data_IF_644867599380
#
_entry.id   IF_644867599380
#
_cell.length_a   1.000
_cell.length_b   1.000
_cell.length_c   1.000
_cell.angle_alpha   90.00
_cell.angle_beta   90.00
_cell.angle_gamma   90.00
#
_symmetry.space_group_name_H-M   'P 1'
#
loop_
_entity.id
_entity.type
_entity.pdbx_description
1 polymer ?
#
# COMPACT_ATOMS: atom_id res chain seq x y z
N UNK A 1 1.62 -13.36 8.48
CA UNK A 1 1.67 -12.79 6.95
C UNK A 1 -0.13 -12.60 6.52
N UNK A 2 -0.13 -11.94 5.37
CA UNK A 2 -1.24 -11.90 4.92
C UNK A 2 -1.31 -11.60 3.82
N UNK A 3 -2.26 -12.84 2.57
CA UNK A 3 -3.20 -13.20 3.28
C UNK A 3 -2.73 -14.63 4.28
N UNK A 4 -3.04 -15.02 5.24
CA UNK A 4 -4.64 -15.00 5.74
C UNK A 4 -4.64 -13.89 6.82
N UNK A 5 -3.76 -13.15 7.22
CA UNK A 5 -4.36 -11.86 8.20
C UNK A 5 -3.91 -12.36 9.47
N UNK A 6 -3.55 -13.34 10.09
CA UNK A 6 -3.87 -13.93 11.17
C UNK A 6 -3.35 -12.57 12.50
N UNK A 7 -3.52 -11.51 13.23
CA UNK A 7 -2.63 -11.05 13.91
C UNK A 7 -3.14 -10.69 15.19
N UNK A 8 -3.89 -11.81 15.38
CA UNK A 8 -4.13 -12.06 17.16
C UNK A 8 -3.19 -12.33 18.27
N UNK A 9 -2.25 -12.63 18.08
CA UNK A 9 -0.93 -13.27 18.88
C UNK A 9 -0.09 -11.67 19.04
N UNK A 10 -0.05 -11.07 18.20
CA UNK A 10 0.63 -9.59 18.34
C UNK A 10 0.53 -8.98 18.54
N UNK A 11 -1.06 -8.95 18.23
CA UNK A 11 -2.43 -7.78 19.33
C UNK A 11 -2.10 -7.86 20.56
N UNK A 12 -2.48 -9.13 21.09
CA UNK A 12 -2.36 -9.57 22.42
C UNK A 12 -1.32 -9.19 23.34
N UNK A 13 -0.08 -9.73 22.52
CA UNK A 13 1.42 -9.01 22.81
C UNK A 13 1.40 -7.45 23.30
N UNK A 14 1.02 -7.08 22.33
CA UNK A 14 0.93 -5.56 22.23
C UNK A 14 0.07 -5.04 23.73
N UNK A 15 -1.19 -5.42 23.46
CA UNK A 15 -2.18 -5.38 24.38
C UNK A 15 -1.42 -5.56 25.96
N UNK A 16 -1.04 -6.75 26.31
CA UNK A 16 -0.23 -7.01 27.57
C UNK A 16 0.66 -5.61 27.96
N UNK A 17 1.88 -5.42 26.83
CA UNK A 17 2.68 -4.07 26.99
C UNK A 17 1.92 -3.04 27.34
N UNK A 18 0.88 -2.38 26.83
CA UNK A 18 0.51 -1.07 26.99
C UNK A 18 -0.34 -1.24 28.78
N UNK A 19 -0.99 -2.32 28.79
CA UNK A 19 -1.17 -2.66 30.25
C UNK A 19 -0.64 -2.92 31.43
N UNK A 20 0.75 -3.34 31.17
CA UNK A 20 1.54 -3.13 31.87
C UNK A 20 2.26 -1.89 32.07
N UNK A 21 1.64 -1.03 31.63
CA UNK A 21 2.23 0.36 31.37
C UNK A 21 0.85 1.46 31.68
N UNK A 22 -0.05 0.31 32.19
CA UNK A 22 -1.52 1.10 32.67
C UNK A 22 -2.45 1.89 31.65
N UNK A 23 -1.82 1.61 29.90
CA UNK A 23 -2.52 1.99 29.38
C UNK A 23 -3.59 1.16 28.45
N UNK A 24 -5.10 1.37 29.32
CA UNK A 24 -5.99 0.80 28.22
C UNK A 24 -6.16 0.70 27.03
N UNK A 25 -6.34 -0.37 26.51
CA UNK A 25 -6.98 -0.25 25.38
C UNK A 25 -7.93 -1.71 24.83
N UNK A 26 -8.28 -1.23 23.47
CA UNK A 26 -9.65 -1.90 23.15
C UNK A 26 -9.01 -3.06 21.71
N UNK A 27 -9.43 -4.38 21.97
CA UNK A 27 -9.08 -5.38 20.83
C UNK A 27 -10.47 -5.45 19.60
N UNK A 28 -10.24 -5.50 18.55
CA UNK A 28 -11.81 -5.49 17.40
C UNK A 28 -11.11 -6.96 17.34
N UNK A 29 -12.48 -8.39 17.25
CA UNK A 29 -11.57 -9.19 16.00
C UNK A 29 -12.85 -9.18 14.98
N UNK A 30 -12.25 -8.89 13.87
CA UNK A 30 -12.59 -9.28 12.54
C UNK A 30 -12.92 -10.55 11.81
N UNK A 31 -12.68 -11.62 12.60
CA UNK A 31 -13.09 -12.98 12.23
C UNK A 31 -11.51 -13.37 11.97
N UNK A 32 -11.23 -14.87 11.89
CA UNK A 32 -10.57 -15.56 11.30
C UNK A 32 -8.80 -14.95 12.04
N UNK A 33 -9.10 -14.46 13.48
CA UNK A 33 -7.81 -14.07 14.16
C UNK A 33 -7.29 -12.81 13.59
N UNK A 34 -8.29 -11.87 12.89
CA UNK A 34 -7.64 -10.62 12.37
C UNK A 34 -8.28 -9.70 13.48
N UNK A 35 -7.27 -9.00 14.47
CA UNK A 35 -7.05 -8.40 15.23
C UNK A 35 -6.70 -6.62 15.16
N UNK A 36 -7.71 -5.84 15.70
CA UNK A 36 -7.32 -4.56 15.79
C UNK A 36 -6.73 -3.94 17.27
N UNK A 37 -6.14 -3.38 17.86
CA UNK A 37 -6.40 -2.56 18.83
C UNK A 37 -5.86 -1.13 18.68
N UNK A 38 -6.97 -0.47 19.37
CA UNK A 38 -7.36 0.76 19.36
C UNK A 38 -7.09 1.64 21.25
N UNK A 39 -6.21 2.45 21.46
CA UNK A 39 -6.18 3.36 22.99
C UNK A 39 -7.26 4.08 23.13
N UNK A 40 -7.62 4.48 23.98
CA UNK A 40 -8.64 5.43 24.38
C UNK A 40 -8.75 6.96 23.63
N UNK A 41 -9.58 7.79 23.04
CA UNK A 41 -9.21 8.90 22.78
C UNK A 41 -8.92 9.77 23.62
N UNK A 42 -7.86 10.81 23.45
CA UNK A 42 -7.06 11.47 24.13
C UNK A 42 -7.55 12.88 23.79
N UNK A 43 -7.60 14.03 24.18
CA UNK A 43 -7.85 15.30 24.21
C UNK A 43 -7.17 16.28 22.65
N UNK A 44 -6.38 15.58 22.21
CA UNK A 44 -5.42 15.87 20.93
C UNK A 44 -6.10 14.86 20.02
N UNK A 45 -6.09 15.06 18.65
CA UNK A 45 -6.78 14.65 17.46
C UNK A 45 -5.51 13.73 16.44
N UNK A 46 -4.24 13.13 17.63
CA UNK A 46 -3.48 12.82 17.24
C UNK A 46 -2.96 11.45 16.90
N UNK A 47 -3.31 10.42 15.85
CA UNK A 47 -3.76 9.31 16.51
C UNK A 47 -1.66 9.15 15.76
N UNK A 48 -1.19 7.98 16.64
CA UNK A 48 -0.24 6.83 15.94
C UNK A 48 -0.74 5.88 15.24
N UNK A 49 -0.34 5.41 13.99
CA UNK A 49 -0.82 4.45 13.45
C UNK A 49 0.61 3.14 12.82
N UNK A 50 -0.24 1.68 12.63
CA UNK A 50 0.82 1.18 12.56
C UNK A 50 0.12 -0.32 11.93
N UNK A 51 0.79 -1.35 10.70
CA UNK A 51 -0.02 -2.15 10.63
C UNK A 51 0.97 -3.44 11.28
N UNK A 52 -0.06 -4.89 11.70
CA UNK A 52 0.56 -5.49 12.02
C UNK A 52 0.73 -7.18 11.32
N UNK A 53 0.49 -6.59 10.11
CA UNK A 53 0.24 -8.13 9.23
C UNK A 53 1.47 -7.62 8.32
N UNK A 54 1.69 -8.34 7.41
CA UNK A 54 2.86 -8.59 6.67
C UNK A 54 2.54 -9.68 4.77
N UNK A 55 3.26 -9.24 4.54
CA UNK A 55 3.12 -10.10 3.10
C UNK A 55 3.72 -11.20 3.06
N UNK A 56 2.94 -12.42 2.03
CA UNK A 56 3.81 -13.27 2.49
C UNK A 56 5.41 -13.26 2.00
N UNK A 57 6.35 -14.42 2.99
CA UNK A 57 7.71 -14.80 2.34
C UNK A 57 7.77 -16.33 2.37
N UNK A 58 8.63 -16.31 1.29
CA UNK A 58 9.49 -17.85 0.86
C UNK A 58 10.43 -17.89 1.36
N UNK A 59 10.86 -18.74 1.88
CA UNK A 59 11.82 -19.05 2.91
C UNK A 59 13.12 -18.85 1.53
N UNK A 60 13.04 -19.30 0.13
CA UNK A 60 14.15 -19.01 -0.96
C UNK A 60 14.27 -17.36 -0.78
N UNK A 61 15.59 -17.34 -1.15
CA UNK A 61 16.56 -16.21 -0.99
C UNK A 61 16.93 -15.35 0.29
N UNK A 62 16.56 -15.75 1.20
CA UNK A 62 16.61 -14.77 2.40
C UNK A 62 17.90 -16.05 3.23
N UNK A 63 18.64 -15.24 3.35
CA UNK A 63 20.43 -15.43 4.33
C UNK A 63 19.73 -16.14 5.60
N UNK A 64 18.69 -15.74 6.48
CA UNK A 64 18.00 -15.96 7.52
C UNK A 64 16.91 -16.14 7.47
N UNK A 65 16.26 -17.19 8.30
CA UNK A 65 14.79 -17.64 8.03
C UNK A 65 13.66 -16.35 7.88
N UNK A 66 12.91 -16.27 7.39
CA UNK A 66 12.32 -14.58 7.66
C UNK A 66 11.56 -14.61 8.28
N UNK A 67 11.19 -15.67 9.14
CA UNK A 67 9.92 -15.73 10.57
C UNK A 67 11.11 -15.61 11.55
N UNK A 68 12.23 -15.40 11.72
CA UNK A 68 13.08 -16.06 12.82
C UNK A 68 13.13 -14.90 13.69
N UNK A 69 13.14 -13.88 13.46
CA UNK A 69 13.33 -12.24 14.48
C UNK A 69 14.80 -12.57 15.12
N UNK A 70 15.76 -12.96 14.29
CA UNK A 70 17.41 -13.10 14.54
C UNK A 70 18.00 -11.26 14.57
N UNK A 71 18.49 -11.38 15.83
CA UNK A 71 19.17 -10.16 16.36
C UNK A 71 20.89 -10.33 16.03
N UNK A 72 21.03 -9.92 14.95
CA UNK A 72 22.79 -9.61 14.39
C UNK A 72 23.06 -8.66 14.17
N UNK A 73 24.32 -8.46 14.30
CA UNK A 73 25.35 -7.10 13.89
C UNK A 73 24.28 -5.62 14.47
N UNK A 74 23.35 -5.77 15.27
CA UNK A 74 22.65 -4.73 15.83
C UNK A 74 21.39 -4.58 14.86
N UNK A 75 21.09 -5.56 14.54
CA UNK A 75 19.77 -5.49 13.44
C UNK A 75 18.53 -6.41 13.36
N UNK A 76 17.36 -6.52 13.54
CA UNK A 76 16.62 -7.66 13.94
C UNK A 76 16.10 -7.62 12.44
N UNK A 77 16.68 -9.01 12.15
CA UNK A 77 16.30 -9.69 10.62
C UNK A 77 14.78 -10.21 10.69
N UNK A 78 14.21 -10.04 9.67
CA UNK A 78 13.07 -10.99 9.14
C UNK A 78 11.97 -10.01 8.45
N UNK A 79 11.19 -10.74 7.72
CA UNK A 79 9.51 -10.23 7.01
C UNK A 79 8.91 -9.32 8.40
N UNK A 80 8.57 -8.04 7.82
CA UNK A 80 8.33 -7.22 9.11
C UNK A 80 9.13 -6.42 9.69
N UNK A 81 9.96 -6.34 9.84
CA UNK A 81 11.06 -6.10 10.83
C UNK A 81 11.41 -4.57 10.31
N UNK A 82 11.23 -4.23 9.24
CA UNK A 82 11.25 -2.35 8.67
C UNK A 82 10.07 -2.45 8.29
N UNK A 83 9.08 -2.93 7.49
CA UNK A 83 7.44 -2.73 7.25
C UNK A 83 6.44 -3.91 7.64
N UNK A 84 5.78 -3.33 8.63
CA UNK A 84 6.10 -1.91 9.88
C UNK A 84 6.32 -2.51 10.93
N UNK A 85 6.86 -3.52 11.58
CA UNK A 85 6.78 -3.70 13.17
C UNK A 85 8.25 -3.25 13.63
N UNK A 86 9.14 -2.79 13.04
CA UNK A 86 10.30 -2.01 13.62
C UNK A 86 9.40 -1.02 13.75
N UNK A 87 8.62 0.16 12.64
CA UNK A 87 8.08 1.07 13.41
C UNK A 87 6.81 1.16 14.60
N UNK A 88 5.92 -0.03 14.49
CA UNK A 88 5.44 -0.09 15.87
C UNK A 88 5.78 0.16 16.75
N UNK A 89 6.77 -1.12 16.95
CA UNK A 89 8.32 -0.96 18.02
C UNK A 89 8.21 0.77 18.70
N UNK A 90 8.95 1.45 17.89
CA UNK A 90 9.55 2.46 18.17
C UNK A 90 8.13 3.73 18.54
N UNK A 91 7.29 3.35 17.54
CA UNK A 91 5.55 4.44 18.40
C UNK A 91 5.53 3.36 20.00
N UNK A 92 5.47 2.22 20.05
CA UNK A 92 5.26 1.48 21.92
C UNK A 92 6.15 2.27 23.13
N UNK A 93 7.44 2.50 22.39
CA UNK A 93 8.52 2.86 22.91
C UNK A 93 8.81 4.41 23.53
N UNK A 94 8.24 5.43 22.11
CA UNK A 94 7.79 6.48 22.30
C UNK A 94 6.82 6.56 23.68
N UNK A 95 5.65 5.81 23.73
CA UNK A 95 4.72 6.15 24.46
C UNK A 95 5.16 5.44 26.09
N UNK A 96 6.09 4.73 26.08
CA UNK A 96 6.59 4.15 27.67
C UNK A 96 7.39 5.17 27.88
N UNK A 97 7.92 5.85 27.24
CA UNK A 97 8.78 6.92 27.47
C UNK A 97 7.90 7.82 28.45
N UNK A 98 7.63 8.01 27.61
CA UNK A 98 6.12 9.79 28.24
C UNK A 98 5.50 9.01 29.30
N UNK A 99 4.88 7.75 29.23
CA UNK A 99 4.31 7.05 30.64
C UNK A 99 5.43 6.78 32.16
N UNK A 100 6.82 6.37 31.46
CA UNK A 100 7.48 6.63 33.02
C UNK A 100 8.12 7.81 32.69
N UNK A 101 8.10 9.06 31.96
CA UNK A 101 8.48 10.37 32.86
C UNK A 101 6.89 10.94 33.55
N UNK A 102 6.05 10.42 33.99
CA UNK A 102 4.66 10.46 34.61
C UNK A 102 4.11 11.12 33.46
N UNK A 103 3.75 11.38 32.25
CA UNK A 103 3.23 12.14 31.44
C UNK A 103 1.72 12.12 31.46
N UNK A 104 0.81 12.16 30.66
CA UNK A 104 -0.48 11.61 29.74
C UNK A 104 -0.09 11.51 28.46
N UNK A 105 -0.65 10.23 28.09
CA UNK A 105 -0.21 9.71 26.39
C UNK A 105 -1.31 11.34 25.90
N UNK A 106 -0.54 11.99 25.11
CA UNK A 106 -1.45 13.18 23.92
C UNK A 106 -1.67 12.12 22.90
N UNK A 107 -1.65 11.35 22.23
CA UNK A 107 -1.96 10.61 21.55
C UNK A 107 -2.79 8.89 21.74
N UNK A 108 -3.83 9.18 20.48
CA UNK A 108 -4.33 7.52 20.43
C UNK A 108 -3.35 6.46 19.40
N UNK A 109 -3.49 5.49 20.05
CA UNK A 109 -2.59 4.71 19.43
C UNK A 109 -3.44 3.73 18.41
N UNK A 110 -3.33 3.20 17.34
CA UNK A 110 -4.08 2.60 16.26
C UNK A 110 -2.98 1.19 15.93
N UNK A 111 -3.14 0.15 16.10
CA UNK A 111 -2.50 -1.06 15.59
C UNK A 111 -3.54 -2.19 14.80
N UNK A 112 -3.38 -1.96 13.36
CA UNK A 112 -4.25 -2.58 12.10
C UNK A 112 -3.98 -4.08 12.07
N UNK A 113 -4.45 -4.79 11.64
CA UNK A 113 -4.40 -6.38 10.69
C UNK A 113 -4.12 -6.70 9.64
N UNK A 114 -4.54 -5.55 8.45
CA UNK A 114 -4.70 -5.74 7.00
C UNK A 114 -4.00 -4.53 6.20
N UNK A 115 -3.85 -4.15 6.38
CA UNK A 115 -2.81 -2.81 5.59
C UNK A 115 -2.49 -3.20 4.62
N UNK A 116 -1.56 -4.62 4.38
CA UNK A 116 -0.99 -5.19 2.77
C UNK A 116 -2.26 -5.69 2.04
N UNK A 117 -3.29 -5.79 2.04
CA UNK A 117 -4.52 -6.02 1.52
C UNK A 117 -5.46 -5.15 1.15
N UNK A 118 -5.08 -3.90 1.90
CA UNK A 118 -6.26 -2.82 1.23
C UNK A 118 -7.08 -2.10 2.61
N UNK A 119 -6.47 -2.51 4.14
CA UNK A 119 -7.20 -2.05 4.71
C UNK A 119 -9.08 -2.09 5.23
N UNK A 120 -9.61 -3.25 5.02
CA UNK A 120 -11.29 -3.02 4.94
C UNK A 120 -11.36 -3.28 6.40
N UNK A 121 -10.76 -4.58 6.84
CA UNK A 121 -10.44 -4.92 8.47
C UNK A 121 -10.40 -4.36 9.22
N UNK A 122 -9.12 -3.37 9.52
CA UNK A 122 -8.05 -2.16 10.06
C UNK A 122 -8.89 -0.87 10.02
N UNK A 123 -8.21 -0.09 9.38
CA UNK A 123 -8.11 1.10 9.65
C UNK A 123 -9.49 1.78 9.06
N UNK A 124 -10.00 0.94 7.95
CA UNK A 124 -11.43 1.44 7.34
C UNK A 124 -12.77 0.96 8.04
N UNK A 125 -12.51 -0.07 8.85
CA UNK A 125 -13.53 -0.91 9.92
C UNK A 125 -13.84 0.53 10.85
N UNK A 126 -12.15 1.13 11.77
CA UNK A 126 -11.68 1.72 12.81
C UNK A 126 -12.38 2.93 12.59
N UNK A 127 -12.08 3.64 11.58
CA UNK A 127 -12.74 5.13 11.18
C UNK A 127 -14.35 4.48 10.45
N UNK A 128 -14.55 3.88 10.32
CA UNK A 128 -16.38 3.53 9.91
C UNK A 128 -16.93 3.34 11.54
N UNK A 129 -16.49 3.02 12.30
CA UNK A 129 -17.33 2.31 13.67
C UNK A 129 -16.56 3.80 14.41
N UNK A 130 -16.27 4.86 14.20
CA UNK A 130 -15.92 5.83 15.12
C UNK A 130 -14.74 5.59 16.17
N UNK A 131 -14.09 4.29 16.36
CA UNK A 131 -13.34 4.05 17.24
C UNK A 131 -11.98 4.92 17.08
N UNK A 132 -11.56 5.29 16.18
CA UNK A 132 -10.69 6.45 15.58
C UNK A 132 -11.36 7.74 15.50
N UNK A 133 -10.39 8.75 15.16
CA UNK A 133 -11.01 9.90 14.68
C UNK A 133 -10.32 10.71 13.79
N UNK A 134 -10.85 11.28 12.39
CA UNK A 134 -9.92 11.40 11.24
C UNK A 134 -9.12 13.28 11.74
N UNK A 135 -7.65 12.89 11.83
CA UNK A 135 -7.29 14.42 12.65
C UNK A 135 -6.04 14.00 12.04
N UNK A 136 -4.90 14.63 12.91
CA UNK A 136 -3.55 14.53 12.48
C UNK A 136 -3.17 13.00 12.74
N UNK A 137 -2.44 11.97 11.37
CA UNK A 137 -1.70 10.87 11.76
C UNK A 137 -0.18 10.89 11.60
N UNK A 138 0.04 10.34 12.28
CA UNK A 138 1.58 9.64 12.52
C UNK A 138 1.76 8.41 12.01
N UNK A 139 1.78 7.89 10.64
CA UNK A 139 2.12 6.14 10.63
C UNK A 139 3.57 5.89 10.19
N UNK A 140 3.96 5.20 10.69
CA UNK A 140 5.49 5.01 11.46
C UNK A 140 5.82 3.83 10.37
N UNK A 141 5.13 3.86 9.26
CA UNK A 141 5.90 3.23 8.03
C UNK A 141 7.44 3.72 7.40
N UNK A 142 8.12 2.66 6.71
CA UNK A 142 9.61 2.77 6.58
C UNK A 142 9.54 4.16 5.85
N UNK A 143 10.65 5.07 6.01
CA UNK A 143 11.54 5.97 4.78
C UNK A 143 12.10 6.40 5.29
N UNK A 144 13.04 7.36 4.56
CA UNK A 144 14.25 8.07 5.11
C UNK A 144 14.35 8.34 6.13
N UNK A 145 15.43 8.14 6.93
CA UNK A 145 14.92 9.04 8.32
C UNK A 145 15.16 10.07 8.73
N UNK A 146 15.05 11.39 7.57
CA UNK A 146 15.18 12.68 7.49
C UNK A 146 14.06 13.17 7.10
N UNK A 147 13.39 12.61 6.00
CA UNK A 147 12.37 13.02 4.90
C UNK A 147 11.16 11.85 5.24
N UNK A 148 10.20 12.30 6.31
CA UNK A 148 9.08 11.74 6.08
C UNK A 148 8.06 11.80 5.06
N UNK A 149 7.32 10.84 4.91
CA UNK A 149 6.47 11.20 3.87
C UNK A 149 5.07 12.05 4.19
N UNK A 150 4.78 12.58 3.36
CA UNK A 150 3.86 13.72 3.54
C UNK A 150 2.47 13.67 2.37
N UNK A 151 2.79 12.51 1.20
CA UNK A 151 1.46 12.16 0.19
C UNK A 151 1.88 11.18 -0.08
N UNK A 152 0.90 10.98 -1.21
CA UNK A 152 0.81 9.65 -1.89
C UNK A 152 0.31 9.71 -3.28
N UNK A 153 0.51 9.30 -4.49
CA UNK A 153 -0.13 8.98 -5.87
C UNK A 153 -1.65 8.59 -5.49
N UNK A 154 -2.56 8.79 -5.59
CA UNK A 154 -3.86 7.73 -5.97
C UNK A 154 -3.60 6.29 -6.26
N UNK A 155 -4.28 5.66 -6.77
CA UNK A 155 -4.16 4.23 -6.34
C UNK A 155 -5.41 3.32 -6.95
N UNK A 156 -5.16 3.18 -8.55
CA UNK A 156 -6.49 2.77 -9.29
C UNK A 156 -5.82 1.08 -9.54
N UNK A 157 -6.64 0.37 -8.99
CA UNK A 157 -6.91 -1.01 -9.66
C UNK A 157 -7.96 -1.40 -10.70
N UNK A 158 -7.54 -2.03 -11.91
CA UNK A 158 -8.72 -2.31 -13.25
C UNK A 158 -8.37 -3.84 -13.37
N UNK A 159 -8.88 -4.38 -13.63
CA UNK A 159 -9.68 -5.72 -13.99
C UNK A 159 -10.21 -5.66 -15.86
N UNK A 160 -9.62 -6.02 -16.59
CA UNK A 160 -10.44 -6.04 -17.82
C UNK A 160 -10.62 -7.64 -18.49
N UNK A 161 -11.75 -7.24 -18.97
CA UNK A 161 -12.13 -8.88 -19.95
C UNK A 161 -12.11 -8.78 -20.78
N UNK A 162 -11.46 -8.78 -22.06
CA UNK A 162 -11.73 -8.82 -23.45
C UNK A 162 -12.46 -9.54 -24.45
N UNK A 163 -12.87 -9.54 -24.91
CA UNK A 163 -13.83 -10.71 -25.51
C UNK A 163 -13.26 -10.37 -27.28
N UNK A 164 -13.23 -11.14 -28.15
CA UNK A 164 -12.85 -11.14 -29.69
C UNK A 164 -13.66 -12.24 -30.20
N UNK A 165 -13.57 -12.08 -31.73
CA UNK A 165 -14.30 -12.97 -32.61
C UNK A 165 -13.45 -13.92 -33.41
N UNK A 166 -13.98 -15.64 -32.82
CA UNK A 166 -12.39 -16.72 -33.36
C UNK A 166 -12.66 -16.43 -34.85
N UNK A 167 -11.51 -17.20 -35.22
CA UNK A 167 -11.26 -17.24 -36.82
C UNK A 167 -9.57 -18.15 -37.10
N UNK A 168 -9.45 -18.51 -38.32
CA UNK A 168 -8.14 -19.39 -38.11
C UNK A 168 -7.29 -17.96 -38.38
N UNK A 169 -5.75 -18.40 -37.24
CA UNK A 169 -5.09 -17.62 -37.35
C UNK A 169 -4.33 -17.22 -38.48
N UNK A 170 -3.93 -17.94 -39.89
CA UNK A 170 -3.64 -17.57 -41.60
C UNK A 170 -4.82 -16.37 -41.75
N UNK A 171 -5.88 -16.47 -41.49
CA UNK A 171 -6.83 -15.48 -42.30
C UNK A 171 -7.34 -14.22 -41.38
N UNK A 172 -6.20 -13.78 -40.34
CA UNK A 172 -6.37 -13.24 -39.16
C UNK A 172 -5.34 -11.59 -39.92
N UNK A 173 -5.03 -10.47 -40.16
CA UNK A 173 -6.66 -9.73 -39.36
C UNK A 173 -7.41 -9.20 -40.21
N UNK A 174 -7.81 -10.31 -41.42
CA UNK A 174 -8.66 -10.18 -42.57
C UNK A 174 -10.48 -10.58 -41.48
N UNK A 175 -10.43 -11.76 -40.97
CA UNK A 175 -11.31 -12.87 -40.23
C UNK A 175 -10.70 -12.70 -39.39
N UNK A 176 -11.80 -12.23 -38.06
CA UNK A 176 -11.83 -12.44 -36.79
C UNK A 176 -11.45 -11.20 -36.04
N UNK A 177 -11.52 -10.71 -34.62
CA UNK A 177 -11.01 -10.13 -33.96
C UNK A 177 -10.48 -10.62 -32.77
N UNK A 178 -9.46 -10.37 -32.42
CA UNK A 178 -8.01 -11.01 -31.44
C UNK A 178 -8.61 -10.28 -30.14
N UNK A 179 -9.23 -10.74 -29.40
CA UNK A 179 -9.11 -10.38 -27.56
C UNK A 179 -7.74 -9.86 -26.85
N UNK A 180 -6.62 -10.56 -27.05
CA UNK A 180 -5.26 -9.65 -27.25
C UNK A 180 -4.95 -8.54 -27.79
N UNK A 181 -5.06 -8.45 -29.11
CA UNK A 181 -4.52 -7.11 -29.62
C UNK A 181 -5.59 -6.27 -29.26
N UNK A 182 -7.17 -6.55 -28.89
CA UNK A 182 -7.91 -5.40 -28.04
C UNK A 182 -7.31 -4.74 -26.89
N UNK A 183 -6.24 -6.04 -26.00
CA UNK A 183 -5.96 -5.57 -24.70
C UNK A 183 -4.49 -4.93 -24.81
N UNK A 184 -4.11 -5.29 -25.76
CA UNK A 184 -2.36 -4.34 -26.40
C UNK A 184 -3.06 -2.92 -27.20
N UNK A 185 -4.01 -2.43 -27.34
CA UNK A 185 -4.95 -1.45 -28.41
C UNK A 185 -4.67 -0.03 -26.55
N UNK A 186 -5.47 -1.07 -25.64
CA UNK A 186 -5.68 -0.72 -24.69
C UNK A 186 -3.99 -0.08 -24.03
N UNK A 187 -3.37 -1.31 -23.77
CA UNK A 187 -1.84 -0.49 -23.55
C UNK A 187 -1.33 0.53 -23.80
N UNK A 188 -1.42 0.67 -25.08
CA UNK A 188 -0.97 1.39 -26.51
C UNK A 188 -1.06 2.59 -25.58
N UNK A 189 -2.81 2.89 -25.69
CA UNK A 189 -3.47 4.23 -24.83
C UNK A 189 -2.68 4.45 -23.57
N UNK A 190 -2.77 3.54 -22.51
CA UNK A 190 -2.17 3.67 -21.70
C UNK A 190 -0.93 4.55 -21.54
N UNK A 191 -0.20 4.04 -22.08
CA UNK A 191 1.11 4.61 -22.37
C UNK A 191 1.28 6.16 -22.45
N UNK A 192 0.04 6.36 -23.88
CA UNK A 192 -0.08 8.21 -23.85
C UNK A 192 -0.93 8.72 -23.12
N UNK A 193 -1.28 8.26 -22.07
CA UNK A 193 -1.73 8.92 -20.76
C UNK A 193 -0.41 8.72 -20.10
N UNK A 194 0.49 8.41 -19.79
CA UNK A 194 1.60 8.91 -19.19
C UNK A 194 2.51 10.26 -19.50
N UNK A 195 2.51 10.14 -21.23
CA UNK A 195 2.65 11.03 -21.23
C UNK A 195 1.99 12.74 -21.38
N UNK A 196 0.94 12.41 -20.56
CA UNK A 196 -0.06 13.76 -20.10
C UNK A 196 0.69 14.46 -18.78
N UNK A 197 0.66 16.18 -18.91
CA UNK A 197 1.22 17.18 -17.42
C UNK A 197 -0.19 17.43 -17.05
N UNK A 198 -0.13 17.03 -15.87
CA UNK A 198 -1.47 17.41 -14.98
C UNK A 198 -0.81 18.81 -14.08
N UNK A 199 -1.62 19.74 -13.94
CA UNK A 199 -1.56 20.86 -13.14
C UNK A 199 -1.29 20.82 -12.03
N UNK A 200 -0.27 21.73 -11.24
CA UNK A 200 0.02 21.37 -9.63
C UNK A 200 0.02 23.05 -9.72
N UNK A 201 -0.94 23.13 -8.15
CA UNK A 201 -0.82 24.43 -7.40
C UNK A 201 1.05 24.56 -6.81
N UNK A 202 1.57 25.78 -6.66
CA UNK A 202 2.73 26.11 -6.21
C UNK A 202 3.37 25.53 -5.28
N UNK A 203 2.30 25.38 -4.32
CA UNK A 203 2.44 24.64 -2.87
C UNK A 203 2.81 23.49 -3.28
N UNK A 204 2.17 22.59 -4.11
CA UNK A 204 2.75 21.08 -4.79
C UNK A 204 3.94 20.74 -5.61
N UNK A 205 3.50 21.62 -6.13
CA UNK A 205 5.03 22.16 -7.16
C UNK A 205 6.73 22.51 -6.68
N UNK A 206 6.16 22.96 -5.28
CA UNK A 206 7.58 22.86 -4.55
C UNK A 206 8.13 21.87 -3.86
N UNK A 207 6.68 20.83 -3.27
CA UNK A 207 6.90 19.83 -2.28
C UNK A 207 7.25 18.69 -3.51
N UNK A 208 6.92 18.35 -4.79
CA UNK A 208 7.66 17.87 -6.09
C UNK A 208 9.21 18.22 -6.07
N UNK A 209 9.49 18.92 -6.04
CA UNK A 209 10.76 19.57 -6.72
C UNK A 209 11.57 18.97 -5.33
N UNK A 210 11.29 19.28 -3.95
CA UNK A 210 12.33 18.86 -3.16
C UNK A 210 12.10 17.28 -3.09
N UNK A 211 11.26 16.96 -2.93
CA UNK A 211 11.15 15.22 -3.01
C UNK A 211 11.99 15.05 -3.87
N UNK A 212 11.38 15.27 -5.42
CA UNK A 212 12.37 14.53 -6.75
C UNK A 212 14.12 14.96 -6.10
N UNK A 213 14.47 15.80 -5.76
CA UNK A 213 15.41 15.88 -5.11
C UNK A 213 15.93 14.38 -3.94
N UNK A 214 15.19 14.26 -3.58
CA UNK A 214 15.34 13.07 -1.77
C UNK A 214 15.34 11.80 -2.64
N UNK A 215 14.58 12.23 -3.52
CA UNK A 215 14.41 10.52 -4.30
C UNK A 215 15.29 9.95 -5.00
N UNK A 216 16.28 11.35 -6.21
CA UNK A 216 17.51 11.00 -6.62
C UNK A 216 18.69 10.81 -5.49
N UNK A 217 18.97 11.53 -4.70
CA UNK A 217 20.15 11.24 -3.68
C UNK A 217 20.26 10.37 -2.67
N UNK A 218 19.03 9.93 -2.49
CA UNK A 218 18.74 8.52 -1.42
C UNK A 218 18.29 7.65 -1.52
N UNK A 219 17.56 7.44 -3.13
CA UNK A 219 17.16 5.81 -3.29
C UNK A 219 17.93 5.90 -5.40
N UNK A 220 18.59 6.88 -5.53
CA UNK A 220 19.02 6.91 -6.89
C UNK A 220 18.28 6.85 -7.76
N UNK A 221 17.25 7.72 -7.97
CA UNK A 221 16.35 7.58 -8.90
C UNK A 221 16.19 8.75 -10.07
N UNK A 222 16.85 8.40 -10.88
CA UNK A 222 16.97 9.60 -11.72
C UNK A 222 15.69 10.29 -12.32
N UNK A 223 14.84 9.41 -12.56
CA UNK A 223 13.54 10.21 -12.89
C UNK A 223 12.42 10.70 -11.91
N UNK A 224 13.07 10.62 -11.02
CA UNK A 224 12.01 10.68 -9.85
C UNK A 224 11.04 12.13 -10.10
N UNK A 225 11.34 13.50 -10.86
CA UNK A 225 10.55 14.01 -11.21
C UNK A 225 8.96 13.34 -11.82
N UNK A 226 9.20 12.54 -12.81
CA UNK A 226 8.18 11.83 -13.98
C UNK A 226 7.40 10.23 -13.00
N UNK A 227 8.62 10.19 -12.54
CA UNK A 227 7.55 9.05 -11.05
C UNK A 227 6.83 10.16 -10.24
N UNK A 228 6.65 11.23 -10.24
CA UNK A 228 5.91 12.03 -9.32
C UNK A 228 4.96 12.59 -9.58
N UNK A 229 5.03 12.75 -11.22
CA UNK A 229 4.27 14.03 -11.55
C UNK A 229 3.56 13.23 -12.67
N UNK A 230 3.95 12.20 -13.32
CA UNK A 230 3.47 11.43 -14.64
C UNK A 230 2.44 9.98 -13.83
N UNK A 231 1.55 9.70 -14.59
CA UNK A 231 0.62 9.01 -14.10
C UNK A 231 1.93 7.38 -14.53
N UNK A 232 1.90 6.86 -13.46
CA UNK A 232 2.46 5.35 -13.93
C UNK A 232 1.53 4.51 -13.77
N UNK A 233 2.06 3.12 -14.37
CA UNK A 233 1.31 2.29 -14.80
C UNK A 233 1.87 0.62 -14.88
N UNK A 234 1.40 -0.04 -14.36
CA UNK A 234 2.05 -1.84 -14.67
C UNK A 234 0.87 -2.39 -14.91
N UNK A 235 1.03 -3.28 -16.17
CA UNK A 235 -0.03 -4.65 -16.21
C UNK A 235 0.26 -5.20 -15.98
N UNK A 236 0.19 -5.63 -14.56
CA UNK A 236 0.35 -6.97 -13.74
C UNK A 236 0.22 -8.43 -14.26
N UNK A 237 -0.64 -8.41 -14.74
CA UNK A 237 -1.33 -9.92 -15.59
C UNK A 237 -2.21 -9.30 -16.92
N UNK A 238 -1.36 -10.53 -17.75
CA UNK A 238 -2.26 -10.60 -18.73
C UNK A 238 -1.99 -12.04 -19.09
N UNK A 239 -3.53 -12.43 -19.37
CA UNK A 239 -3.70 -14.14 -20.06
C UNK A 239 -4.79 -14.24 -20.96
N UNK A 240 -4.27 -14.66 -21.87
CA UNK A 240 -5.16 -14.84 -23.66
C UNK A 240 -4.93 -16.05 -24.29
N UNK A 241 -5.96 -16.45 -25.67
CA UNK A 241 -5.78 -17.04 -26.03
C UNK A 241 -5.78 -18.51 -25.82
N UNK A 242 -5.99 -19.55 -26.53
CA UNK A 242 -6.12 -20.84 -26.39
C UNK A 242 -4.69 -21.57 -27.34
N UNK A 243 -4.63 -21.03 -28.46
CA UNK A 243 -3.76 -21.91 -29.69
C UNK A 243 -3.20 -20.65 -30.36
N UNK A 244 -2.19 -20.86 -30.85
CA UNK A 244 -1.54 -19.84 -31.59
C UNK A 244 -2.19 -19.91 -33.40
N UNK A 245 -2.81 -21.15 -33.65
CA UNK A 245 -3.38 -20.95 -35.03
C UNK A 245 -4.94 -20.30 -35.20
N UNK A 246 -5.33 -20.29 -33.72
CA UNK A 246 -6.67 -19.36 -33.74
C UNK A 246 -6.76 -18.15 -32.95
N UNK A 247 -7.63 -17.35 -33.65
CA UNK A 247 -7.63 -16.05 -33.00
C UNK A 247 -8.42 -16.16 -31.69
N UNK A 248 -7.72 -15.06 -30.76
CA UNK A 248 -7.68 -15.31 -28.97
C UNK A 248 -9.34 -14.48 -28.96
N UNK A 249 -9.80 -15.35 -28.24
CA UNK A 249 -11.67 -15.11 -28.14
C UNK A 249 -11.88 -14.04 -26.62
N UNK A 250 -10.72 -14.29 -25.80
CA UNK A 250 -10.87 -13.99 -24.50
C UNK A 250 -9.45 -13.58 -24.37
N UNK A 251 -8.92 -12.20 -23.42
CA UNK A 251 -7.90 -12.10 -22.95
C UNK A 251 -8.36 -11.01 -21.61
N UNK A 252 -7.80 -11.77 -20.45
CA UNK A 252 -7.81 -11.16 -19.12
C UNK A 252 -6.59 -10.05 -18.88
N UNK A 253 -6.74 -8.73 -18.49
CA UNK A 253 -5.75 -7.69 -17.94
C UNK A 253 -5.90 -6.80 -17.05
N UNK A 254 -5.10 -7.45 -15.74
CA UNK A 254 -4.80 -6.94 -14.21
C UNK A 254 -3.71 -5.49 -14.58
N UNK A 255 -4.53 -4.15 -14.48
CA UNK A 255 -4.06 -3.03 -14.24
C UNK A 255 -3.64 -2.78 -13.67
N UNK A 256 -2.29 -1.57 -12.66
CA UNK A 256 -2.47 -1.14 -11.31
C UNK A 256 -2.16 0.36 -12.14
N UNK A 257 -2.58 1.69 -11.95
CA UNK A 257 -2.28 2.75 -12.41
C UNK A 257 -1.95 3.86 -10.87
N UNK A 258 -0.84 4.57 -11.02
CA UNK A 258 -0.61 5.49 -9.70
C UNK A 258 -0.96 6.75 -10.39
N UNK A 259 -1.91 7.35 -9.68
CA UNK A 259 -2.52 8.31 -10.27
C UNK A 259 -1.81 9.62 -9.33
N UNK A 260 -1.14 10.69 -10.53
CA UNK A 260 -0.76 11.79 -9.83
C UNK A 260 -1.64 13.04 -9.38
N UNK A 261 -1.09 13.97 -8.23
CA UNK A 261 -1.86 15.14 -8.24
C UNK A 261 -2.29 15.75 -9.23
N UNK A 262 -3.55 16.21 -9.07
CA UNK A 262 -4.21 16.81 -10.28
C UNK A 262 -4.53 16.32 -11.23
N UNK A 263 -4.36 14.94 -11.33
CA UNK A 263 -5.83 14.16 -12.74
C UNK A 263 -6.90 13.88 -12.12
N UNK A 264 -8.04 14.32 -12.84
CA UNK A 264 -9.11 13.88 -11.86
C UNK A 264 -9.01 12.69 -12.03
N UNK A 265 -9.51 11.72 -10.90
CA UNK A 265 -9.52 10.20 -11.33
C UNK A 265 -10.71 9.67 -12.23
N UNK A 266 -12.17 10.35 -11.76
CA UNK A 266 -13.31 9.99 -12.99
C UNK A 266 -12.69 10.31 -14.03
N UNK A 267 -12.17 11.68 -14.87
CA UNK A 267 -12.17 11.74 -16.04
C UNK A 267 -11.23 10.80 -16.54
N UNK A 268 -10.34 10.37 -16.22
CA UNK A 268 -9.33 9.00 -16.07
C UNK A 268 -10.10 7.89 -16.41
N UNK A 269 -11.09 7.83 -15.38
CA UNK A 269 -12.35 6.89 -15.71
C UNK A 269 -12.05 6.25 -17.37
N UNK A 270 -13.30 7.38 -17.21
CA UNK A 270 -13.82 7.86 -18.40
C UNK A 270 -13.14 7.79 -19.52
N UNK A 271 -11.26 8.24 -19.67
CA UNK A 271 -10.78 8.06 -20.72
C UNK A 271 -10.57 6.58 -21.13
N UNK A 272 -10.41 5.81 -19.92
CA UNK A 272 -9.76 4.26 -20.05
C UNK A 272 -11.12 3.87 -20.74
N UNK A 273 -12.10 3.86 -20.58
CA UNK A 273 -13.45 2.89 -20.80
C UNK A 273 -13.79 2.99 -22.32
#
# INVERSE_FOLDING_TARGET
ENPPGTTQEVIEYIRSLLESWGISSIVTDQGDGRCNLVTGKTKTNLLFCGHVDVVPALDEGWSIPPFSGAVLGGSVWGRGSTDMKGGCASLLAACHDLKESGQDLPVQLAFVCDEETGGESGIRYLLAHHMILPGDCLIAEPTPARHPNIGQKGLVRLEFEFFGTPGHGSLYPAVGVSAIMEACALLDYVKLLNGKQYPLGDDLQEIVTRSSRVLGEEFGLDQATDVLTKLMFNPGIIKGGEKSNIVSQRCDLDLEIRVPWGCPIPGLLEDIR
#
